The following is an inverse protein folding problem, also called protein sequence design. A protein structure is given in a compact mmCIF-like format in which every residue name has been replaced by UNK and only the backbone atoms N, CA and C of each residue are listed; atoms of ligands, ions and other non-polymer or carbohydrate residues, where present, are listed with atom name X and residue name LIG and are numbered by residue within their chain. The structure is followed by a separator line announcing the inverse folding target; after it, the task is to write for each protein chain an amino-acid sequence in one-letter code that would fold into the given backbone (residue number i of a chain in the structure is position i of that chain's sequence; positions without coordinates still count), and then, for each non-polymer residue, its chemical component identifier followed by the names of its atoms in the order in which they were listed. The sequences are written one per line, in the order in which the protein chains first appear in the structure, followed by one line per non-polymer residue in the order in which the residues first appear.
data_IF_694976566599
#
_entry.id   IF_694976566599
#
_cell.length_a   1.000
_cell.length_b   1.000
_cell.length_c   1.000
_cell.angle_alpha   90.00
_cell.angle_beta   90.00
_cell.angle_gamma   90.00
#
_symmetry.space_group_name_H-M   'P 1'
#
loop_
_entity.id
_entity.type
_entity.pdbx_description
1 polymer ?
#
# COMPACT_ATOMS: atom_id res chain seq x y z
N UNK A 1 19.38 -18.65 3.79
CA UNK A 1 19.75 -17.42 2.35
C UNK A 1 19.57 -16.76 3.15
N UNK A 2 20.29 -15.25 3.19
CA UNK A 2 19.81 -14.40 4.12
C UNK A 2 19.36 -12.60 3.05
N UNK A 3 18.08 -12.18 3.33
CA UNK A 3 17.71 -11.32 2.72
C UNK A 3 18.17 -10.36 3.37
N UNK A 4 19.06 -9.50 1.91
CA UNK A 4 19.50 -8.09 2.84
C UNK A 4 19.13 -6.36 1.26
N UNK A 5 18.17 -5.88 2.22
CA UNK A 5 17.74 -4.87 1.21
C UNK A 5 18.58 -4.02 0.74
N UNK A 6 19.61 -3.75 1.43
CA UNK A 6 20.66 -2.99 1.17
C UNK A 6 22.05 -3.30 -0.12
N UNK A 7 21.75 -4.42 -0.41
CA UNK A 7 22.14 -5.73 -1.39
C UNK A 7 21.92 -5.28 -2.64
N UNK A 8 22.23 -4.54 -3.93
CA UNK A 8 21.65 -4.38 -5.58
C UNK A 8 20.60 -5.62 -5.61
N UNK A 9 21.02 -6.88 -5.88
CA UNK A 9 20.51 -8.02 -6.18
C UNK A 9 19.64 -8.50 -5.34
N UNK A 10 19.16 -8.22 -4.25
CA UNK A 10 18.45 -8.55 -3.22
C UNK A 10 16.62 -8.78 -3.60
N UNK A 11 16.04 -9.93 -3.84
CA UNK A 11 14.76 -9.98 -3.95
C UNK A 11 13.70 -9.19 -3.17
N UNK A 12 13.95 -9.18 -1.91
CA UNK A 12 12.84 -7.87 -1.66
C UNK A 12 13.04 -6.47 -2.07
N UNK A 13 13.72 -6.10 -2.52
CA UNK A 13 13.48 -4.52 -3.26
C UNK A 13 12.54 -4.41 -4.01
N UNK A 14 12.11 -5.14 -4.96
CA UNK A 14 10.61 -4.75 -5.68
C UNK A 14 9.01 -5.04 -4.62
N UNK A 15 9.29 -5.97 -3.95
CA UNK A 15 8.25 -6.17 -2.69
C UNK A 15 8.15 -4.86 -1.84
N UNK A 16 9.59 -4.14 -1.16
CA UNK A 16 9.61 -3.28 -0.82
C UNK A 16 9.05 -1.94 -1.11
N UNK A 17 9.27 -1.63 -2.54
CA UNK A 17 8.87 -0.50 -3.60
C UNK A 17 7.24 -0.86 -3.47
N UNK A 18 6.89 -2.08 -3.81
CA UNK A 18 5.17 -2.35 -4.06
C UNK A 18 4.90 -1.96 -2.64
N UNK A 19 5.07 -2.41 -1.68
CA UNK A 19 4.53 -1.87 -0.17
C UNK A 19 4.45 -0.15 -0.10
N UNK A 20 5.72 0.43 -0.20
CA UNK A 20 5.97 1.59 0.05
C UNK A 20 5.75 2.60 -0.91
N UNK A 21 5.30 1.95 -2.02
CA UNK A 21 4.92 3.29 -3.20
C UNK A 21 3.77 3.64 -2.51
N UNK A 22 3.46 5.12 -3.04
CA UNK A 22 2.20 6.05 -2.91
C UNK A 22 1.03 5.15 -2.55
N UNK A 23 1.07 4.39 -3.74
CA UNK A 23 -0.01 3.70 -3.95
C UNK A 23 -0.57 1.84 -3.12
N UNK A 24 0.56 1.52 -3.11
CA UNK A 24 0.90 0.32 -2.24
C UNK A 24 0.26 0.58 -0.49
N UNK A 25 1.06 1.69 0.09
CA UNK A 25 1.17 1.85 1.21
C UNK A 25 -0.61 2.13 1.83
N UNK A 26 -1.09 3.17 1.21
CA UNK A 26 -2.70 3.92 0.92
C UNK A 26 -3.58 2.44 0.94
N UNK A 27 -3.36 1.69 -0.24
CA UNK A 27 -4.31 0.32 -0.82
C UNK A 27 -4.50 -0.73 0.26
N UNK A 28 -2.75 -0.49 1.06
CA UNK A 28 -2.84 -1.90 2.56
C UNK A 28 -3.32 -1.27 3.59
N UNK A 29 -3.49 -0.17 3.71
CA UNK A 29 -3.60 0.54 5.15
C UNK A 29 -5.40 0.73 4.72
N UNK A 30 -5.77 1.05 3.79
CA UNK A 30 -7.12 0.84 3.14
C UNK A 30 -8.23 -0.46 3.53
N UNK A 31 -6.94 -1.86 3.48
CA UNK A 31 -7.45 -2.82 3.82
C UNK A 31 -7.47 -3.54 5.56
N UNK A 32 -6.98 -2.41 5.94
CA UNK A 32 -6.65 -2.89 7.56
C UNK A 32 -8.37 -2.97 8.11
N UNK A 33 -8.96 -2.25 7.49
CA UNK A 33 -10.58 -2.27 8.10
C UNK A 33 -11.20 -3.08 7.94
N UNK A 34 -11.02 -4.06 6.34
CA UNK A 34 -11.54 -4.99 6.11
C UNK A 34 -11.98 -5.28 4.40
N UNK A 35 -11.97 -6.49 4.03
CA UNK A 35 -12.38 -6.56 2.92
C UNK A 35 -13.14 -5.41 2.17
N UNK A 36 -12.59 -4.99 0.56
CA UNK A 36 -12.87 -3.94 -0.11
C UNK A 36 -13.32 -4.30 -1.71
N UNK A 37 -14.19 -3.60 -2.26
CA UNK A 37 -14.20 -4.06 -3.68
C UNK A 37 -13.35 -3.33 -4.49
N UNK A 38 -12.86 -3.21 -5.89
CA UNK A 38 -12.34 -2.70 -6.62
C UNK A 38 -12.70 -1.06 -6.27
N UNK A 39 -13.98 -0.50 -6.81
CA UNK A 39 -14.36 1.11 -7.05
C UNK A 39 -14.44 1.67 -5.17
N UNK A 40 -14.21 0.79 -4.30
CA UNK A 40 -14.46 1.06 -2.59
C UNK A 40 -13.07 1.50 -2.55
N UNK A 41 -11.91 0.61 -2.72
CA UNK A 41 -10.63 0.64 -2.98
C UNK A 41 -10.53 2.13 -3.24
N UNK A 42 -10.74 2.48 -4.95
CA UNK A 42 -10.54 3.29 -5.60
C UNK A 42 -11.19 5.27 -5.19
N UNK A 43 -12.15 4.45 -4.31
CA UNK A 43 -12.54 5.41 -3.58
C UNK A 43 -12.02 6.17 -2.45
N UNK A 44 -11.42 5.34 -1.97
CA UNK A 44 -10.82 5.31 -0.28
C UNK A 44 -9.36 5.89 -0.65
N UNK A 45 -9.12 5.79 -1.88
CA UNK A 45 -7.13 6.23 -2.05
C UNK A 45 -7.64 7.15 -3.25
N UNK A 46 -7.95 8.48 -2.86
CA UNK A 46 -8.35 9.59 -4.09
C UNK A 46 -7.14 9.95 -4.57
N UNK A 47 -7.26 10.22 -5.86
CA UNK A 47 -6.40 10.32 -6.84
C UNK A 47 -5.85 9.50 -7.45
N UNK A 48 -5.65 8.00 -7.22
CA UNK A 48 -5.89 6.71 -7.90
C UNK A 48 -6.50 6.80 -9.28
N UNK A 49 -5.19 6.17 -10.26
CA UNK A 49 -6.23 5.89 -11.49
C UNK A 49 -6.70 4.58 -11.58
N UNK A 50 -7.77 4.17 -12.27
CA UNK A 50 -7.96 2.45 -12.50
C UNK A 50 -6.85 1.92 -12.95
N UNK A 51 -6.40 2.34 -13.60
CA UNK A 51 -4.89 1.22 -14.26
C UNK A 51 -4.01 1.33 -12.98
N UNK A 52 -3.75 2.58 -11.83
CA UNK A 52 -2.50 2.37 -11.12
C UNK A 52 -3.08 1.33 -10.07
N UNK A 53 -4.13 1.50 -9.69
CA UNK A 53 -4.79 0.70 -8.63
C UNK A 53 -5.06 -1.06 -8.79
N UNK A 54 -5.19 -1.22 -10.23
CA UNK A 54 -5.63 -2.39 -10.63
C UNK A 54 -3.80 -3.16 -10.91
N UNK A 55 -2.71 -2.40 -11.32
CA UNK A 55 -1.84 -2.65 -11.09
C UNK A 55 -0.65 -2.76 -10.03
N UNK A 56 -1.04 -2.07 -8.34
CA UNK A 56 -0.74 -1.93 -7.51
C UNK A 56 -1.72 -3.35 -6.72
N UNK A 57 -2.64 -3.76 -7.06
CA UNK A 57 -3.02 -4.61 -6.69
C UNK A 57 -2.80 -6.02 -6.69
N UNK A 58 -2.60 -5.91 -8.45
CA UNK A 58 -1.87 -7.18 -9.14
C UNK A 58 -0.02 -7.57 -8.65
N UNK A 59 0.45 -6.35 -8.34
CA UNK A 59 1.53 -6.68 -7.15
C UNK A 59 1.26 -7.12 -6.01
N UNK A 60 0.52 -6.65 -5.09
CA UNK A 60 0.63 -6.91 -4.29
C UNK A 60 -0.10 -8.34 -3.92
N UNK A 61 -0.81 -8.78 -5.07
CA UNK A 61 -1.90 -10.19 -5.18
C UNK A 61 -0.13 -11.20 -5.40
N UNK A 62 0.51 -10.80 -6.21
CA UNK A 62 1.64 -11.55 -6.83
C UNK A 62 3.00 -11.80 -5.39
N UNK A 63 3.04 -10.47 -4.64
CA UNK A 63 3.64 -10.70 -3.59
C UNK A 63 2.96 -11.41 -2.15
N UNK A 64 1.90 -11.91 -2.66
CA UNK A 64 1.18 -12.83 -1.57
C UNK A 64 0.91 -11.63 -0.36
N UNK A 65 0.50 -10.62 0.15
CA UNK A 65 0.34 -9.78 0.36
C UNK A 65 -0.99 -8.84 0.79
N UNK A 66 -1.89 -9.23 -0.70
CA UNK A 66 -3.36 -9.31 -0.92
C UNK A 66 -4.33 -10.71 -1.41
N UNK A 67 -4.97 -10.98 -0.76
CA UNK A 67 -6.05 -12.40 -1.76
C UNK A 67 -7.34 -11.12 -2.31
N UNK A 68 -7.08 -11.42 -3.30
CA UNK A 68 -8.36 -11.39 -4.94
C UNK A 68 -9.29 -12.47 -4.67
N UNK A 69 -10.03 -12.31 -4.05
CA UNK A 69 -11.48 -13.47 -3.92
C UNK A 69 -12.57 -13.35 -5.15
N UNK A 70 -12.62 -13.74 -6.27
CA UNK A 70 -13.50 -13.62 -7.20
C UNK A 70 -15.36 -14.47 -6.75
N UNK A 71 -15.99 -14.09 -6.56
CA UNK A 71 -17.14 -14.61 -6.63
C UNK A 71 -17.99 -14.88 -7.76
N UNK A 72 -18.74 -16.31 -7.85
CA UNK A 72 -19.50 -15.83 -9.36
C UNK A 72 -21.09 -15.85 -8.75
N UNK A 73 -21.12 -14.69 -8.16
CA UNK A 73 -22.23 -14.18 -7.63
C UNK A 73 -22.93 -13.54 -8.62
N UNK A 74 -24.14 -13.17 -9.01
CA UNK A 74 -25.09 -12.61 -10.17
C UNK A 74 -25.34 -10.90 -9.65
N UNK A 75 -24.51 -9.59 -9.91
CA UNK A 75 -23.51 -9.86 -10.67
C UNK A 75 -22.61 -10.00 -10.02
N UNK A 76 -21.47 -10.32 -10.79
CA UNK A 76 -20.01 -10.97 -10.36
C UNK A 76 -19.54 -10.04 -9.29
N UNK A 77 -18.66 -10.46 -8.34
CA UNK A 77 -18.13 -9.95 -7.35
C UNK A 77 -16.68 -9.94 -7.06
N UNK A 78 -15.55 -9.03 -6.95
CA UNK A 78 -14.34 -9.17 -6.52
C UNK A 78 -14.23 -8.31 -5.42
N UNK A 79 -13.87 -8.94 -4.50
CA UNK A 79 -13.30 -8.53 -2.76
C UNK A 79 -11.84 -8.91 -2.69
N UNK A 80 -11.13 -7.73 -2.24
CA UNK A 80 -9.85 -7.50 -2.31
C UNK A 80 -9.93 -7.91 -0.34
N UNK A 81 -8.26 -8.46 0.39
CA UNK A 81 -8.40 -8.33 1.44
C UNK A 81 -7.01 -8.63 1.76
N UNK A 82 -6.40 -8.32 3.26
CA UNK A 82 -5.20 -8.53 3.04
C UNK A 82 -4.86 -10.01 3.44
N UNK A 83 -3.82 -10.80 3.10
CA UNK A 83 -3.26 -11.84 4.07
C UNK A 83 -2.63 -11.96 5.30
N UNK A 84 -2.62 -12.94 5.96
CA UNK A 84 -1.85 -13.04 7.46
C UNK A 84 -0.39 -11.81 7.42
N UNK A 85 0.42 -11.81 6.35
CA UNK A 85 1.23 -11.44 5.61
C UNK A 85 0.99 -10.08 5.44
N UNK A 86 -0.24 -9.95 4.76
CA UNK A 86 -0.25 -8.30 4.21
C UNK A 86 -0.86 -7.38 5.44
N UNK A 87 -1.60 -8.39 6.83
CA UNK A 87 -1.57 -7.67 7.32
C UNK A 87 -0.68 -7.02 8.46
N UNK A 88 0.15 -7.67 8.90
CA UNK A 88 1.44 -7.79 9.50
C UNK A 88 1.90 -6.14 9.29
N UNK A 89 2.35 -6.74 8.15
CA UNK A 89 3.28 -5.43 6.91
C UNK A 89 2.39 -3.93 6.75
N UNK A 90 0.96 -4.31 6.57
CA UNK A 90 0.07 -2.82 6.56
C UNK A 90 -0.28 -2.42 7.75
N UNK A 91 0.01 -2.83 8.74
CA UNK A 91 -0.24 -2.39 10.30
C UNK A 91 1.49 -1.52 10.33
N UNK A 92 2.68 -1.79 10.10
CA UNK A 92 3.66 -1.08 10.27
C UNK A 92 3.79 0.13 9.36
N UNK A 93 3.30 0.33 7.57
CA UNK A 93 3.30 1.05 7.01
C UNK A 93 2.25 1.91 7.63
N UNK A 94 0.54 1.55 8.36
CA UNK A 94 0.12 2.61 8.43
C UNK A 94 0.62 3.22 9.96
N UNK A 95 1.28 2.81 10.70
CA UNK A 95 2.19 3.43 11.94
C UNK A 95 3.14 4.13 11.02
N UNK A 96 3.64 4.61 10.31
CA UNK A 96 4.54 5.14 9.30
C UNK A 96 4.11 5.98 8.63
N UNK A 97 2.64 5.93 8.63
CA UNK A 97 1.91 7.12 7.82
C UNK A 97 1.16 7.99 8.45
N UNK A 98 0.86 7.46 10.45
CA UNK A 98 0.15 7.96 11.16
C UNK A 98 1.28 8.91 11.45
N UNK A 99 2.62 8.29 11.92
CA UNK A 99 3.60 9.47 12.46
C UNK A 99 4.15 10.20 11.39
N UNK A 100 3.56 10.53 9.97
CA UNK A 100 4.31 11.27 9.39
C UNK A 100 3.02 12.39 9.26
N UNK A 101 2.02 12.08 9.37
CA UNK A 101 0.51 13.14 9.65
C UNK A 101 1.28 14.05 10.56
N UNK A 102 0.98 13.41 12.11
CA UNK A 102 1.31 14.29 13.29
C UNK A 102 2.64 15.00 12.55
N UNK A 103 3.67 14.63 11.91
CA UNK A 103 5.38 15.55 12.10
C UNK A 103 5.08 15.76 11.02
N UNK A 104 3.94 16.44 10.47
CA UNK A 104 3.69 17.29 9.18
C UNK A 104 4.15 18.48 9.28
N UNK A 105 4.20 19.49 10.60
CA UNK A 105 4.36 20.65 10.93
C UNK A 105 5.85 20.88 11.14
N UNK A 106 6.64 19.91 11.48
CA UNK A 106 8.07 19.94 11.40
C UNK A 106 8.43 19.77 10.01
N UNK A 107 8.04 18.33 9.54
CA UNK A 107 8.42 18.72 7.79
C UNK A 107 8.26 19.81 7.49
N UNK A 108 7.52 20.46 6.83
CA UNK A 108 6.82 21.96 6.89
C UNK A 108 7.96 23.34 7.03
N UNK A 109 7.70 23.27 8.41
CA UNK A 109 9.24 24.10 8.73
C UNK A 109 10.38 23.98 8.30
N UNK A 110 10.65 22.31 8.47
CA UNK A 110 12.18 21.97 7.52
C UNK A 110 12.53 22.69 6.22
N UNK A 111 11.25 22.13 5.73
CA UNK A 111 10.91 22.56 4.01
C UNK A 111 11.11 24.25 4.03
N UNK A 112 10.23 25.00 4.42
CA UNK A 112 10.57 26.33 4.25
C UNK A 112 11.73 26.98 5.08
N UNK A 113 12.84 26.27 5.87
CA UNK A 113 13.65 26.71 5.99
C UNK A 113 15.03 26.23 5.40
N UNK A 114 15.07 25.00 4.13
CA UNK A 114 15.68 24.73 2.94
C UNK A 114 15.24 25.76 1.90
N UNK A 115 13.92 26.03 1.79
CA UNK A 115 13.74 27.04 0.45
C UNK A 115 14.11 28.22 0.72
N UNK A 116 14.64 28.65 2.15
CA UNK A 116 15.06 30.07 2.08
C UNK A 116 16.76 30.37 2.07
N UNK A 117 17.45 29.19 1.93
CA UNK A 117 18.92 29.62 1.84
C UNK A 117 19.09 29.53 0.09
#
# INVERSE_FOLDING_TARGET
MEFNVFAKACPSRPTLEHVTGRWGSLTMSALLDGPLRFNELRRRVDGVSEKMLSQTLHALERDGLVHRDAQPTNPPRVDYSLTPLGRETAERVLALILLLEERMPEVLEAQRAYDAR
#
